data_IF_229836513291
#
_entry.id   IF_229836513291
#
_cell.length_a   1.000
_cell.length_b   1.000
_cell.length_c   1.000
_cell.angle_alpha   90.00
_cell.angle_beta   90.00
_cell.angle_gamma   90.00
#
_symmetry.space_group_name_H-M   'P 1'
#
loop_
_entity.id
_entity.type
_entity.pdbx_description
1 polymer ?
#
# COMPACT_ATOMS: atom_id res chain seq x y z
N UNK A 1 -7.06 -0.69 -14.90
CA UNK A 1 -7.14 -1.12 -16.47
C UNK A 1 -8.27 -0.92 -16.94
N UNK A 2 -9.50 -1.39 -16.68
CA UNK A 2 -10.63 -0.76 -17.59
C UNK A 2 -10.86 0.53 -17.19
N UNK A 3 -10.78 1.24 -16.56
CA UNK A 3 -10.91 2.95 -16.69
C UNK A 3 -10.21 3.51 -17.56
N UNK A 4 -8.58 3.04 -17.47
CA UNK A 4 -8.38 3.58 -18.44
C UNK A 4 -8.33 3.45 -19.79
N UNK A 5 -8.54 2.19 -20.16
CA UNK A 5 -9.22 1.50 -20.92
C UNK A 5 -10.15 1.80 -22.03
N UNK A 6 -11.20 3.05 -21.00
CA UNK A 6 -12.44 3.34 -21.50
C UNK A 6 -12.22 4.65 -21.31
N UNK A 7 -11.13 5.49 -20.95
CA UNK A 7 -11.46 6.87 -20.65
C UNK A 7 -10.33 7.47 -21.71
N UNK A 8 -8.94 6.94 -22.33
CA UNK A 8 -8.16 6.74 -22.65
C UNK A 8 -7.86 6.93 -24.02
N UNK A 9 -7.31 7.18 -25.23
CA UNK A 9 -6.83 6.91 -26.44
C UNK A 9 -5.62 6.22 -26.05
N UNK A 10 -5.85 4.92 -27.13
CA UNK A 10 -4.99 3.72 -27.21
C UNK A 10 -3.06 4.11 -26.84
N UNK A 11 -3.20 5.29 -27.91
CA UNK A 11 -1.42 6.00 -27.14
C UNK A 11 -1.18 6.54 -25.93
N UNK A 12 -2.35 7.14 -25.54
CA UNK A 12 -2.37 7.70 -23.85
C UNK A 12 -2.28 6.73 -23.09
N UNK A 13 -3.16 5.56 -23.22
CA UNK A 13 -2.48 4.72 -22.34
C UNK A 13 -1.57 3.82 -22.53
N UNK A 14 -0.96 3.40 -23.37
CA UNK A 14 -0.05 2.49 -23.59
C UNK A 14 1.16 3.43 -22.75
N UNK A 15 1.26 4.75 -23.29
CA UNK A 15 2.78 5.54 -22.73
C UNK A 15 2.10 5.22 -20.94
N UNK A 16 1.07 5.52 -20.47
CA UNK A 16 0.86 5.97 -19.24
C UNK A 16 1.10 4.08 -18.38
N UNK A 17 0.58 3.03 -19.77
CA UNK A 17 1.45 1.52 -19.11
C UNK A 17 2.62 1.25 -18.69
N UNK A 18 3.69 2.26 -20.08
CA UNK A 18 5.30 1.70 -19.95
C UNK A 18 6.12 2.84 -19.33
N UNK A 19 5.23 4.04 -18.44
CA UNK A 19 5.80 4.91 -17.85
C UNK A 19 6.91 4.67 -17.26
N UNK A 20 6.52 3.21 -16.00
CA UNK A 20 7.47 2.29 -15.23
C UNK A 20 9.22 2.28 -15.72
N UNK A 21 8.70 1.82 -17.20
CA UNK A 21 10.09 2.03 -17.88
C UNK A 21 11.41 3.56 -18.00
N UNK A 22 10.74 4.20 -17.46
CA UNK A 22 11.30 5.61 -17.80
C UNK A 22 11.49 6.87 -16.53
N UNK A 23 10.81 5.87 -15.38
CA UNK A 23 10.66 6.78 -14.40
C UNK A 23 11.52 5.73 -13.58
N UNK A 24 12.74 6.29 -12.83
CA UNK A 24 14.27 5.36 -12.51
C UNK A 24 13.14 4.94 -11.03
N UNK A 25 12.98 6.21 -9.91
CA UNK A 25 12.34 5.69 -8.71
C UNK A 25 11.06 4.43 -8.94
N UNK A 26 9.93 4.18 -9.92
CA UNK A 26 9.32 3.10 -10.58
C UNK A 26 10.34 2.06 -10.67
N UNK A 27 10.79 2.15 -11.63
CA UNK A 27 11.63 1.21 -12.37
C UNK A 27 12.21 0.71 -11.35
N UNK A 28 13.02 1.04 -10.27
CA UNK A 28 13.45 0.60 -9.28
C UNK A 28 12.92 -0.20 -8.23
N UNK A 29 11.69 0.04 -8.16
CA UNK A 29 10.59 -0.55 -7.21
C UNK A 29 9.92 -2.02 -7.75
N UNK A 30 9.41 -1.37 -9.51
CA UNK A 30 9.32 -2.79 -9.68
C UNK A 30 10.47 -3.86 -10.21
N UNK A 31 11.90 -3.28 -10.21
CA UNK A 31 12.59 -4.54 -10.56
C UNK A 31 12.96 -5.28 -9.17
N UNK A 32 13.25 -4.51 -7.79
CA UNK A 32 13.27 -5.25 -6.76
C UNK A 32 12.12 -6.48 -6.43
N UNK A 33 10.71 -5.88 -6.87
CA UNK A 33 10.30 -6.61 -6.76
C UNK A 33 9.77 -8.27 -7.84
N UNK A 34 10.16 -7.74 -8.55
CA UNK A 34 10.77 -8.58 -10.02
C UNK A 34 11.80 -9.66 -9.55
N UNK A 35 12.54 -8.86 -9.44
CA UNK A 35 14.02 -10.03 -8.93
C UNK A 35 14.04 -10.94 -8.08
N UNK A 36 13.09 -10.45 -6.51
CA UNK A 36 12.60 -11.77 -5.33
C UNK A 36 12.06 -12.77 -6.32
N UNK A 37 10.95 -12.31 -7.11
CA UNK A 37 10.01 -13.03 -7.49
C UNK A 37 11.00 -14.27 -8.38
N UNK A 38 11.57 -13.76 -9.88
CA UNK A 38 12.39 -14.28 -10.65
C UNK A 38 13.23 -15.34 -9.43
N UNK A 39 13.88 -14.72 -8.97
CA UNK A 39 15.21 -15.67 -7.62
C UNK A 39 14.36 -16.66 -7.26
N UNK A 40 12.96 -17.08 -6.79
CA UNK A 40 12.82 -18.05 -6.75
C UNK A 40 11.74 -18.93 -7.49
N UNK A 41 12.02 -18.78 -9.27
CA UNK A 41 11.45 -19.04 -9.98
C UNK A 41 12.69 -19.77 -10.42
N UNK A 42 13.75 -19.04 -10.39
CA UNK A 42 15.34 -20.03 -11.08
C UNK A 42 15.74 -21.00 -9.77
N UNK A 43 15.39 -20.78 -8.97
CA UNK A 43 15.76 -21.48 -7.45
C UNK A 43 14.88 -21.99 -6.91
N UNK A 44 13.60 -22.67 -6.62
CA UNK A 44 13.16 -22.93 -5.97
C UNK A 44 13.04 -23.43 -4.64
N UNK A 45 13.39 -22.26 -3.38
CA UNK A 45 13.81 -23.22 -2.06
C UNK A 45 12.84 -22.73 -0.62
N UNK A 46 13.45 -22.97 0.19
CA UNK A 46 12.64 -22.22 1.49
C UNK A 46 13.23 -20.58 1.82
N UNK A 47 13.97 -20.48 1.23
CA UNK A 47 14.73 -19.10 1.62
C UNK A 47 14.41 -18.25 0.54
N UNK A 48 14.00 -18.60 -0.78
CA UNK A 48 14.09 -17.82 -1.79
C UNK A 48 12.27 -17.71 -1.51
N UNK A 49 11.70 -18.60 -1.39
CA UNK A 49 10.17 -18.45 -0.88
C UNK A 49 9.85 -17.27 -0.06
N UNK A 50 10.90 -17.36 1.26
CA UNK A 50 11.08 -16.90 2.42
C UNK A 50 10.85 -15.07 1.99
N UNK A 51 11.58 -14.92 1.13
CA UNK A 51 11.82 -13.70 0.82
C UNK A 51 10.84 -13.42 -0.43
N UNK A 52 9.54 -13.90 -1.02
CA UNK A 52 9.10 -13.83 -2.14
C UNK A 52 7.70 -13.29 -0.85
N UNK A 53 7.62 -14.22 0.39
CA UNK A 53 6.66 -14.01 1.59
C UNK A 53 6.68 -12.78 1.97
N UNK A 54 7.70 -12.12 2.48
CA UNK A 54 8.18 -11.10 2.79
C UNK A 54 7.93 -10.20 1.89
N UNK A 55 8.68 -9.71 0.73
CA UNK A 55 8.18 -8.93 -0.58
C UNK A 55 6.68 -8.92 -0.44
N UNK A 56 6.11 -9.39 -0.54
CA UNK A 56 4.36 -9.64 -1.02
C UNK A 56 3.76 -9.04 0.37
N UNK A 57 4.30 -9.39 1.27
CA UNK A 57 4.11 -8.62 2.86
C UNK A 57 3.89 -7.06 2.62
N UNK A 58 4.98 -6.77 2.21
CA UNK A 58 5.59 -5.29 2.17
C UNK A 58 5.00 -4.79 0.39
N UNK A 59 4.79 -5.23 -0.25
CA UNK A 59 3.89 -4.80 -1.20
C UNK A 59 2.43 -4.55 -0.84
N UNK A 60 1.85 -5.79 -0.19
CA UNK A 60 0.39 -5.57 -0.02
C UNK A 60 0.38 -4.91 1.05
N UNK A 61 1.03 -4.88 2.10
CA UNK A 61 0.90 -4.07 3.37
C UNK A 61 1.20 -2.48 3.57
N UNK A 62 2.31 -1.90 2.60
CA UNK A 62 3.16 -0.89 2.42
C UNK A 62 3.11 -0.23 1.24
N UNK A 63 3.18 -0.94 0.20
CA UNK A 63 3.55 0.08 -1.43
C UNK A 63 2.02 0.19 -1.35
N UNK A 64 1.02 -0.09 -1.67
CA UNK A 64 -0.33 0.43 -1.48
C UNK A 64 -0.42 1.62 -1.36
N UNK A 65 -0.60 1.78 0.34
CA UNK A 65 -1.54 2.17 1.29
C UNK A 65 -0.81 3.58 0.54
N UNK A 66 -0.28 4.60 0.82
CA UNK A 66 0.34 5.94 0.38
C UNK A 66 -1.02 5.93 -0.80
N UNK A 67 -1.06 5.33 -1.87
CA UNK A 67 -1.67 5.44 -3.19
C UNK A 67 -3.50 5.53 -2.56
N UNK A 68 -3.82 4.69 -2.09
CA UNK A 68 -4.85 4.66 -1.01
C UNK A 68 -5.07 5.87 -0.36
N UNK A 69 -4.16 6.00 0.41
CA UNK A 69 -4.17 7.88 0.88
C UNK A 69 -4.75 8.59 0.22
N UNK A 70 -3.83 8.68 -1.02
CA UNK A 70 -4.06 10.09 -1.84
C UNK A 70 -5.52 10.30 -2.32
N UNK A 71 -6.40 8.90 -2.45
CA UNK A 71 -7.47 8.89 -2.78
C UNK A 71 -8.41 9.73 -1.76
N UNK A 72 -7.95 9.02 -0.48
CA UNK A 72 -8.98 9.24 0.57
C UNK A 72 -8.63 10.72 1.10
N UNK A 73 -7.25 11.74 0.97
CA UNK A 73 -7.47 12.95 0.67
C UNK A 73 -8.02 13.85 -0.69
N UNK A 74 -8.60 12.99 -1.48
CA UNK A 74 -9.45 13.66 -2.50
C UNK A 74 -10.56 13.38 -2.16
N UNK A 75 -11.19 12.69 -1.62
CA UNK A 75 -12.46 11.99 -1.15
C UNK A 75 -12.93 13.25 -0.04
N UNK A 76 -12.22 13.02 0.71
CA UNK A 76 -12.38 14.19 2.00
C UNK A 76 -12.61 15.61 1.42
N UNK A 77 -12.43 15.83 0.02
CA UNK A 77 -12.30 17.38 -0.42
C UNK A 77 -13.00 17.00 -1.65
N UNK A 78 -14.63 16.13 -1.15
CA UNK A 78 -15.62 15.92 -2.46
C UNK A 78 -14.75 15.96 -3.45
N UNK A 79 -13.80 15.03 -4.05
CA UNK A 79 -12.96 14.56 -4.75
C UNK A 79 -13.19 13.34 -5.57
N UNK A 80 -13.24 12.95 -6.67
CA UNK A 80 -13.26 11.22 -6.82
C UNK A 80 -13.94 10.36 -5.89
N UNK A 81 -14.76 10.66 -5.36
CA UNK A 81 -15.35 9.93 -4.20
C UNK A 81 -15.77 8.40 -4.50
N UNK A 82 -16.42 8.58 -5.90
CA UNK A 82 -16.31 6.99 -6.58
C UNK A 82 -15.02 6.46 -6.45
N UNK A 83 -13.85 6.76 -7.14
CA UNK A 83 -12.89 6.00 -6.71
C UNK A 83 -12.30 6.19 -5.51
N UNK A 84 -12.64 7.09 -4.85
CA UNK A 84 -11.99 6.23 -3.40
C UNK A 84 -12.85 4.84 -2.90
N UNK A 85 -14.57 5.27 -3.21
CA UNK A 85 -15.42 4.02 -2.89
C UNK A 85 -14.22 2.54 -3.52
N UNK A 86 -13.83 2.53 -4.43
CA UNK A 86 -13.43 1.38 -5.43
C UNK A 86 -11.81 1.21 -4.83
N UNK A 87 -11.14 2.12 -4.23
CA UNK A 87 -10.18 1.74 -3.62
C UNK A 87 -9.97 1.37 -2.27
N UNK A 88 -11.38 1.85 -1.88
CA UNK A 88 -11.26 0.97 -0.50
C UNK A 88 -12.37 -0.61 -0.54
N UNK A 89 -12.90 -1.36 -1.51
CA UNK A 89 -12.63 -2.40 -1.68
C UNK A 89 -11.02 -3.03 -2.40
N UNK A 90 -10.78 -2.42 -2.98
CA UNK A 90 -9.61 -3.36 -3.01
C UNK A 90 -8.48 -2.83 -1.87
N UNK A 91 -8.72 -2.19 -0.68
CA UNK A 91 -8.16 -2.58 0.85
C UNK A 91 -8.44 -2.70 1.70
N UNK A 92 -9.37 -3.39 1.46
CA UNK A 92 -10.04 -4.67 2.08
C UNK A 92 -9.91 -5.97 1.59
N UNK A 93 -9.15 -6.20 0.19
CA UNK A 93 -8.73 -7.24 -0.27
C UNK A 93 -7.43 -7.07 0.53
N UNK A 94 -6.39 -6.44 0.27
CA UNK A 94 -5.03 -6.28 0.81
C UNK A 94 -4.73 -6.26 1.67
N UNK A 95 -5.95 -6.31 2.78
CA UNK A 95 -5.91 -6.09 4.35
C UNK A 95 -5.81 -8.10 4.47
N UNK A 96 -6.64 -8.81 3.35
CA UNK A 96 -6.79 -10.05 3.73
C UNK A 96 -5.55 -10.82 3.52
N UNK A 97 -5.14 -10.38 2.38
CA UNK A 97 -3.08 -10.63 1.64
C UNK A 97 -2.75 -10.36 2.51
N UNK A 98 -2.51 -9.53 3.15
CA UNK A 98 -1.52 -8.77 4.19
C UNK A 98 -1.71 -10.00 5.39
N UNK A 99 -2.93 -10.23 5.83
CA UNK A 99 -3.27 -11.36 7.00
C UNK A 99 -2.58 -12.47 6.66
N UNK A 100 -2.85 -12.84 5.17
CA UNK A 100 -2.30 -14.56 4.40
C UNK A 100 -1.20 -14.38 4.85
N UNK A 101 0.07 -13.30 4.35
CA UNK A 101 1.26 -13.47 4.92
C UNK A 101 2.03 -13.34 5.81
N UNK A 102 0.95 -12.88 6.62
CA UNK A 102 1.61 -12.09 8.18
C UNK A 102 1.69 -13.86 8.83
N UNK A 103 0.63 -14.57 8.48
CA UNK A 103 0.32 -16.26 9.18
C UNK A 103 1.34 -17.03 8.25
N UNK A 104 1.56 -17.27 7.21
CA UNK A 104 2.73 -17.67 6.23
C UNK A 104 4.25 -17.32 7.14
N UNK A 105 4.12 -16.03 7.47
CA UNK A 105 5.60 -15.68 8.16
C UNK A 105 5.84 -16.35 9.26
N UNK A 106 4.61 -16.52 9.68
CA UNK A 106 4.40 -17.30 11.96
C UNK A 106 4.20 -18.32 11.44
N UNK A 107 4.33 -18.92 10.60
CA UNK A 107 4.71 -20.81 10.54
C UNK A 107 5.25 -21.24 10.28
N UNK A 108 6.07 -20.11 9.23
CA UNK A 108 7.99 -20.73 8.91
C UNK A 108 8.96 -20.56 9.79
N UNK A 109 8.17 -19.38 11.11
CA UNK A 109 9.24 -18.62 11.91
C UNK A 109 9.63 -17.46 11.34
N UNK A 110 9.49 -16.29 12.28
CA UNK A 110 10.23 -14.54 12.17
C UNK A 110 11.21 -14.90 12.14
N UNK A 111 12.34 -14.46 11.33
CA UNK A 111 13.50 -14.27 11.36
C UNK A 111 13.35 -12.30 10.98
N UNK A 112 14.14 -12.39 12.51
CA UNK A 112 13.34 -10.52 13.31
C UNK A 112 14.80 -10.07 12.14
N UNK A 113 15.63 -10.13 11.40
CA UNK A 113 16.31 -9.32 11.17
C UNK A 113 16.54 -9.40 9.97
N UNK A 114 16.11 -10.46 8.71
CA UNK A 114 16.01 -10.26 7.80
C UNK A 114 15.07 -9.43 7.17
N UNK A 115 14.00 -9.73 8.50
CA UNK A 115 12.50 -8.62 8.04
C UNK A 115 12.51 -7.40 8.28
N UNK A 116 13.20 -6.86 9.08
CA UNK A 116 14.05 -5.94 9.63
C UNK A 116 14.97 -4.93 8.85
N UNK A 117 15.36 -5.66 7.85
CA UNK A 117 16.63 -5.66 6.55
C UNK A 117 15.84 -5.03 5.65
N UNK A 118 14.62 -5.86 5.00
CA UNK A 118 13.71 -5.90 4.09
C UNK A 118 12.82 -4.47 4.15
N UNK A 119 12.42 -4.53 5.54
CA UNK A 119 11.77 -3.50 5.49
C UNK A 119 12.14 -1.89 5.92
N UNK A 120 13.64 -2.26 6.46
CA UNK A 120 14.57 -0.54 6.24
C UNK A 120 14.34 -0.34 4.69
N UNK A 121 15.11 -1.32 4.31
CA UNK A 121 14.91 -0.92 2.49
C UNK A 121 13.81 -0.83 2.03
N UNK A 122 12.89 -1.26 2.51
CA UNK A 122 11.45 -0.75 1.46
C UNK A 122 11.02 0.52 2.12
N UNK A 123 11.20 0.52 3.26
CA UNK A 123 10.61 2.33 3.94
C UNK A 123 11.39 3.31 3.12
N UNK A 124 12.84 2.91 2.86
CA UNK A 124 13.33 4.09 2.18
C UNK A 124 13.09 4.38 0.69
N UNK A 125 13.11 2.96 0.10
CA UNK A 125 12.63 3.35 -1.39
C UNK A 125 10.73 3.52 -1.53
N UNK A 126 9.96 3.59 -0.43
CA UNK A 126 8.75 4.35 -0.64
C UNK A 126 8.94 5.83 -0.22
N UNK A 127 9.39 6.16 0.57
CA UNK A 127 9.95 7.42 0.84
C UNK A 127 9.89 8.01 -0.20
N UNK A 128 11.30 7.55 -1.30
CA UNK A 128 11.72 8.30 -2.37
C UNK A 128 10.81 8.31 -3.26
N UNK A 129 9.93 7.03 -3.42
CA UNK A 129 8.68 7.41 -4.24
C UNK A 129 7.81 7.96 -3.83
N UNK A 130 7.20 8.61 -2.51
CA UNK A 130 6.33 9.32 -2.18
C UNK A 130 6.57 11.11 -2.50
N UNK A 131 8.15 11.27 -2.39
CA UNK A 131 8.42 12.03 -2.52
C UNK A 131 8.49 12.91 -3.85
N UNK A 132 8.74 11.59 -4.72
CA UNK A 132 8.83 11.90 -6.53
C UNK A 132 7.45 11.93 -6.74
N UNK A 133 6.12 11.25 -6.07
CA UNK A 133 4.97 11.00 -7.01
C UNK A 133 4.41 12.69 -6.33
N UNK A 134 4.31 12.80 -4.81
CA UNK A 134 3.37 13.36 -4.37
C UNK A 134 4.23 15.10 -3.84
N UNK A 135 5.41 14.92 -3.56
CA UNK A 135 5.97 16.30 -2.66
C UNK A 135 5.19 16.75 -1.74
N UNK A 136 5.56 18.20 -1.90
CA UNK A 136 4.44 18.69 -1.50
C UNK A 136 3.23 19.54 -2.19
N UNK A 137 3.29 19.19 -2.82
CA UNK A 137 2.31 19.20 -4.73
C UNK A 137 0.70 19.27 -4.17
N UNK A 138 0.64 18.20 -3.47
CA UNK A 138 -0.96 17.70 -3.20
C UNK A 138 -0.94 18.23 -1.53
N UNK A 139 -2.74 18.52 -2.05
CA UNK A 139 -3.37 18.99 -0.69
C UNK A 139 -3.11 17.83 0.18
N UNK A 140 -3.05 18.46 1.34
CA UNK A 140 -2.89 17.60 2.51
C UNK A 140 -2.09 16.23 2.61
N UNK A 141 -0.97 15.84 1.27
CA UNK A 141 0.04 15.28 1.36
C UNK A 141 1.04 16.09 1.48
N UNK A 142 2.43 16.20 2.34
CA UNK A 142 3.61 16.33 2.62
C UNK A 142 4.66 15.26 2.04
N UNK A 143 6.09 15.72 2.05
CA UNK A 143 6.91 15.07 2.02
C UNK A 143 7.24 14.40 3.78
N UNK A 144 6.85 15.43 4.24
CA UNK A 144 6.61 15.17 6.04
C UNK A 144 5.60 13.56 6.56
N UNK A 145 4.56 14.13 5.98
CA UNK A 145 3.45 13.56 6.27
C UNK A 145 3.25 11.75 5.54
N UNK A 146 4.18 11.99 4.81
CA UNK A 146 4.36 10.76 3.81
C UNK A 146 5.87 9.87 4.15
N UNK A 147 6.37 10.38 4.68
CA UNK A 147 7.88 10.13 5.42
C UNK A 147 6.76 9.36 6.97
N UNK A 148 6.31 9.99 7.37
CA UNK A 148 5.47 9.87 9.28
C UNK A 148 4.47 8.59 8.49
N UNK A 149 4.35 8.58 7.67
CA UNK A 149 3.37 7.55 7.59
C UNK A 149 3.73 6.05 6.80
N UNK A 150 4.31 6.53 5.98
CA UNK A 150 5.32 5.36 5.52
C UNK A 150 6.18 4.24 6.75
N UNK A 151 6.69 5.16 7.63
CA UNK A 151 7.26 4.80 8.98
C UNK A 151 5.76 3.90 9.84
N UNK A 152 5.14 4.85 10.36
CA UNK A 152 3.99 4.22 10.63
C UNK A 152 3.69 2.62 10.37
N UNK A 153 3.08 2.81 9.37
CA UNK A 153 2.50 1.42 8.18
C UNK A 153 3.58 0.64 8.62
N UNK A 154 4.91 0.24 8.31
CA UNK A 154 6.33 -0.25 8.55
C UNK A 154 6.51 -0.96 9.95
N UNK A 155 6.02 0.08 11.02
CA UNK A 155 5.84 -0.51 12.03
C UNK A 155 4.91 -1.43 12.54
N UNK A 156 3.63 -1.16 12.00
CA UNK A 156 2.06 -1.80 11.93
C UNK A 156 2.22 -3.20 11.06
N UNK A 157 3.15 -2.98 10.78
CA UNK A 157 3.74 -4.97 10.09
C UNK A 157 4.97 -5.54 10.96
N UNK A 158 5.37 -4.77 11.43
CA UNK A 158 6.54 -5.15 12.16
C UNK A 158 6.01 -5.85 13.07
N UNK A 159 4.79 -5.30 14.20
CA UNK A 159 4.07 -5.39 15.68
C UNK A 159 3.26 -6.46 14.98
N UNK A 160 3.05 -6.84 14.09
CA UNK A 160 2.18 -7.85 13.70
C UNK A 160 2.50 -9.39 13.43
N UNK A 161 3.96 -8.68 13.38
CA UNK A 161 5.14 -10.06 13.08
C UNK A 161 5.61 -10.53 14.47
N UNK A 162 4.99 -9.76 15.71
CA UNK A 162 5.56 -9.93 16.81
C UNK A 162 7.33 -9.26 16.93
N UNK A 163 7.43 -8.51 16.23
CA UNK A 163 8.90 -7.74 15.94
C UNK A 163 8.43 -6.15 16.65
N UNK A 164 9.57 -5.99 17.20
CA UNK A 164 9.91 -4.71 18.05
C UNK A 164 9.71 -3.42 16.89
N UNK A 165 9.07 -2.42 17.28
CA UNK A 165 8.87 -1.36 16.34
C UNK A 165 10.61 -0.45 16.38
N UNK A 166 10.95 -0.50 14.56
CA UNK A 166 12.53 0.44 14.22
C UNK A 166 12.15 1.72 14.70
N UNK A 167 11.10 2.44 14.29
CA UNK A 167 10.58 3.89 14.08
C UNK A 167 10.39 4.26 15.20
N UNK A 168 11.08 5.16 15.97
CA UNK A 168 10.72 6.12 17.22
C UNK A 168 9.60 7.08 17.00
N UNK A 169 9.02 7.71 17.74
CA UNK A 169 8.80 9.02 17.27
C UNK A 169 7.30 9.41 16.35
N UNK A 170 6.75 8.49 15.38
CA UNK A 170 5.97 8.10 14.68
C UNK A 170 4.69 8.17 14.88
N UNK A 171 3.71 9.01 14.36
CA UNK A 171 2.33 8.77 14.79
C UNK A 171 1.75 8.50 13.27
N UNK A 172 0.64 8.24 12.98
CA UNK A 172 -0.46 8.22 11.92
C UNK A 172 -0.54 9.60 11.80
N UNK A 173 -0.17 10.41 10.62
CA UNK A 173 -0.30 12.12 9.78
C UNK A 173 -2.00 11.72 9.84
N UNK A 174 -2.77 10.37 8.77
CA UNK A 174 -4.16 10.76 8.28
C UNK A 174 -4.95 10.15 9.42
N UNK A 175 -4.94 10.02 10.93
CA UNK A 175 -6.43 9.30 11.72
C UNK A 175 -7.38 9.98 11.23
N UNK A 176 -7.51 11.19 10.92
CA UNK A 176 -8.43 11.95 10.77
C UNK A 176 -8.99 11.46 10.09
N UNK A 177 -8.68 11.13 8.32
CA UNK A 177 -9.25 10.43 7.60
C UNK A 177 -9.87 9.02 7.86
N UNK A 178 -9.13 8.08 8.38
CA UNK A 178 -9.96 6.96 9.16
C UNK A 178 -11.05 7.21 9.87
N UNK A 179 -11.00 7.89 10.59
CA UNK A 179 -11.85 8.41 11.18
C UNK A 179 -13.03 8.85 10.89
N UNK A 180 -13.11 9.78 10.14
CA UNK A 180 -14.51 10.64 8.69
C UNK A 180 -14.49 8.93 8.36
N UNK A 181 -14.07 8.25 8.00
CA UNK A 181 -14.69 7.46 6.84
C UNK A 181 -15.58 6.53 7.52
N UNK A 182 -15.00 6.10 8.98
CA UNK A 182 -15.87 5.06 9.76
C UNK A 182 -17.26 5.94 9.89
N UNK A 183 -16.92 7.21 10.34
CA UNK A 183 -18.51 8.41 10.41
C UNK A 183 -19.53 8.34 9.38
N UNK A 184 -18.60 8.50 8.19
CA UNK A 184 -19.17 8.64 6.89
C UNK A 184 -20.05 7.08 6.44
N UNK A 185 -19.85 6.23 7.04
CA UNK A 185 -20.26 4.82 6.29
C UNK A 185 -21.56 5.01 7.43
N UNK A 186 -21.89 5.87 8.53
CA UNK A 186 -23.33 5.89 8.77
C UNK A 186 -24.73 6.63 8.32
N UNK A 187 -23.96 7.39 7.21
CA UNK A 187 -24.77 8.52 6.99
C UNK A 187 -25.17 8.46 5.49
N UNK A 188 -24.95 7.53 4.61
CA UNK A 188 -24.78 7.39 3.44
C UNK A 188 -26.80 7.04 3.31
N UNK A 189 -27.65 7.72 2.86
CA UNK A 189 -28.75 7.70 2.19
C UNK A 189 -28.73 6.57 1.44
N UNK A 190 -29.94 5.60 2.52
CA UNK A 190 -30.61 4.24 2.39
C UNK A 190 -30.95 4.27 0.77
N UNK A 191 -31.30 5.28 -0.42
CA UNK A 191 -31.98 5.27 -1.52
C UNK A 191 -30.64 5.53 -2.36
N UNK A 192 -29.29 5.83 -1.94
CA UNK A 192 -27.95 6.10 -3.17
C UNK A 192 -26.76 4.91 -2.98
N UNK A 193 -27.13 4.26 -1.67
CA UNK A 193 -26.49 3.14 -2.20
C UNK A 193 -26.42 1.46 -1.73
N UNK A 194 -26.02 0.88 -2.37
CA UNK A 194 -26.28 -0.61 -1.89
C UNK A 194 -25.41 -1.16 -0.49
N UNK A 195 -26.52 -1.43 0.11
CA UNK A 195 -25.79 -1.62 1.72
C UNK A 195 -25.03 -2.53 1.52
N UNK A 196 -23.62 -2.51 1.41
CA UNK A 196 -22.55 -3.72 1.64
C UNK A 196 -22.27 -4.09 3.26
N UNK A 197 -22.53 -3.47 3.49
CA UNK A 197 -22.03 -3.84 5.33
C UNK A 197 -22.48 -4.79 5.62
N UNK A 198 -22.55 -6.32 5.01
CA UNK A 198 -22.63 -6.92 6.78
C UNK A 198 -22.27 -7.19 7.56
N UNK A 199 -23.03 -6.85 8.79
CA UNK A 199 -22.50 -7.18 10.24
C UNK A 199 -22.58 -8.77 10.26
N UNK A 200 -21.68 -9.17 10.50
CA UNK A 200 -21.95 -10.71 11.25
C UNK A 200 -21.81 -10.60 12.04
N UNK A 201 -22.76 -10.89 12.74
CA UNK A 201 -23.15 -10.61 14.38
C UNK A 201 -21.94 -12.42 14.92
#
# INVERSE_FOLDING_TARGET
>A
QYIAETLLPTSERDAIYDRWKDVPALKERIQTISAVAQAYIDNPNWDTFYDVVVHNLILEGLYFYQGFNYFDQLSHRNKLTQCAKQIDYIRRQEFVHRGLFINIIKDFGVDKEFIIDRMKRAVTNEIKWCHYVYGDRIMGISKKSSEQYVKYLANGLLTSLGVEEVYKDVINPYLHLELASKQGGSRENFFETTVTSYDQA
#
